data_IF_952094613551
#
_entry.id   IF_952094613551
#
_cell.length_a   1.000
_cell.length_b   1.000
_cell.length_c   1.000
_cell.angle_alpha   90.00
_cell.angle_beta   90.00
_cell.angle_gamma   90.00
#
_symmetry.space_group_name_H-M   'P 1'
#
loop_
_entity.id
_entity.type
_entity.pdbx_description
1 polymer ?
#
# COMPACT_ATOMS: atom_id res chain seq x y z
N UNK A 1 -52.06 -2.44 -62.66
CA UNK A 1 -50.77 -2.98 -62.51
C UNK A 1 -50.09 -1.98 -61.92
N UNK A 2 -49.19 -2.42 -60.76
CA UNK A 2 -47.78 -2.00 -60.03
C UNK A 2 -47.89 -1.63 -58.70
N UNK A 3 -47.54 -1.63 -57.19
CA UNK A 3 -47.72 -2.17 -56.07
C UNK A 3 -47.04 -0.82 -55.49
N UNK A 4 -47.38 -0.52 -54.31
CA UNK A 4 -46.59 0.61 -53.31
C UNK A 4 -45.62 -0.18 -52.86
N UNK A 5 -44.45 0.38 -52.65
CA UNK A 5 -42.76 -0.21 -51.97
C UNK A 5 -43.35 -0.02 -50.33
N UNK A 6 -43.19 -0.52 -49.74
CA UNK A 6 -42.99 -0.29 -48.32
C UNK A 6 -41.75 -0.87 -48.01
N UNK A 7 -41.41 0.61 -47.29
CA UNK A 7 -40.05 0.63 -46.81
C UNK A 7 -40.17 0.30 -45.23
N UNK A 8 -39.44 -1.05 -44.27
CA UNK A 8 -39.18 -1.32 -43.22
C UNK A 8 -38.11 -0.74 -42.21
N UNK A 9 -38.16 0.08 -41.68
CA UNK A 9 -37.11 0.86 -40.99
C UNK A 9 -37.46 -0.37 -39.08
N UNK A 10 -36.10 -0.81 -39.41
CA UNK A 10 -36.00 -1.68 -38.26
C UNK A 10 -34.81 -0.92 -37.48
N UNK A 11 -35.49 -0.11 -35.94
CA UNK A 11 -34.75 0.29 -35.55
C UNK A 11 -34.23 -0.42 -33.80
N UNK A 12 -32.89 -0.13 -34.47
CA UNK A 12 -31.93 -1.12 -33.44
C UNK A 12 -31.81 -0.38 -32.47
N UNK A 13 -32.51 -0.97 -30.91
CA UNK A 13 -32.28 -0.09 -29.98
C UNK A 13 -31.16 -0.44 -29.15
N UNK A 14 -30.31 0.03 -29.11
CA UNK A 14 -28.78 -0.40 -28.76
C UNK A 14 -29.09 0.57 -26.94
N UNK A 15 -29.16 -0.43 -26.20
CA UNK A 15 -29.27 -0.41 -24.52
C UNK A 15 -27.59 -0.15 -24.36
N UNK A 16 -27.70 0.85 -23.92
CA UNK A 16 -26.36 1.62 -23.49
C UNK A 16 -26.43 0.81 -21.66
N UNK A 17 -25.83 0.05 -21.54
CA UNK A 17 -25.17 -0.10 -19.78
C UNK A 17 -24.49 0.64 -19.41
N UNK A 18 -24.73 1.86 -18.69
CA UNK A 18 -24.13 2.57 -18.10
C UNK A 18 -22.97 1.49 -16.85
N UNK A 19 -22.17 1.42 -17.02
CA UNK A 19 -21.06 0.80 -15.93
C UNK A 19 -20.55 1.82 -15.32
N UNK A 20 -21.23 2.07 -13.93
CA UNK A 20 -20.56 3.68 -13.09
C UNK A 20 -18.64 2.74 -12.91
N UNK A 21 -18.18 3.14 -12.73
CA UNK A 21 -16.77 2.77 -12.47
C UNK A 21 -17.22 2.62 -10.30
N UNK A 22 -17.00 1.49 -10.37
CA UNK A 22 -16.70 0.90 -8.94
C UNK A 22 -15.23 1.90 -8.71
N UNK A 23 -15.25 2.63 -7.93
CA UNK A 23 -13.98 3.04 -7.31
C UNK A 23 -14.27 2.10 -6.38
N UNK A 24 -12.99 0.69 -7.00
CA UNK A 24 -12.48 -0.38 -5.30
C UNK A 24 -11.35 0.77 -4.41
N UNK A 25 -12.05 1.50 -3.66
CA UNK A 25 -11.49 1.99 -2.47
C UNK A 25 -10.34 1.11 -2.14
N UNK A 26 -9.05 1.46 -2.36
CA UNK A 26 -8.04 0.67 -2.36
C UNK A 26 -7.49 0.77 -0.94
N UNK A 27 -8.03 -0.39 -0.02
CA UNK A 27 -7.08 -0.70 1.07
C UNK A 27 -5.96 0.04 1.94
N UNK A 28 -5.88 0.95 2.70
CA UNK A 28 -4.48 1.14 3.79
C UNK A 28 -3.65 -0.17 3.61
N UNK A 29 -2.62 0.22 2.97
CA UNK A 29 -2.08 -0.82 3.14
C UNK A 29 -0.29 -0.13 3.48
N UNK A 30 0.75 -1.33 4.13
CA UNK A 30 1.93 -1.10 4.58
C UNK A 30 2.92 -2.11 4.72
N UNK A 31 4.40 -2.17 3.33
CA UNK A 31 4.66 -3.04 3.12
C UNK A 31 6.32 -2.85 3.64
N UNK A 32 7.34 -3.37 4.73
CA UNK A 32 9.01 -2.82 4.68
C UNK A 32 9.48 -3.69 5.13
N UNK A 33 10.79 -3.60 4.46
CA UNK A 33 11.94 -4.54 4.48
C UNK A 33 13.05 -3.99 5.94
N UNK A 34 13.05 -4.70 6.71
CA UNK A 34 14.18 -3.90 7.57
C UNK A 34 15.71 -4.68 7.46
N UNK A 35 16.81 -4.27 7.50
CA UNK A 35 18.24 -4.77 6.99
C UNK A 35 18.87 -4.53 8.30
N UNK A 36 19.90 -5.59 7.83
CA UNK A 36 21.09 -6.02 9.09
C UNK A 36 22.05 -4.94 9.05
N UNK A 37 22.28 -4.39 7.21
CA UNK A 37 23.55 -3.51 7.49
C UNK A 37 22.68 -2.23 7.03
N UNK A 38 23.84 -1.24 6.95
CA UNK A 38 23.30 0.31 6.80
C UNK A 38 22.74 0.60 5.81
N UNK A 39 23.00 0.34 4.14
CA UNK A 39 22.77 0.23 2.89
C UNK A 39 21.65 -0.69 2.52
N UNK A 40 20.71 -1.09 3.29
CA UNK A 40 19.57 -1.71 2.66
C UNK A 40 19.63 -3.37 2.30
N UNK A 41 21.10 -3.84 2.74
CA UNK A 41 21.85 -5.31 2.20
C UNK A 41 21.52 -6.35 3.59
N UNK A 42 22.24 -7.50 3.07
CA UNK A 42 22.51 -8.86 4.17
C UNK A 42 21.15 -9.35 4.70
N UNK A 43 21.36 -10.04 5.57
CA UNK A 43 19.71 -10.27 6.30
C UNK A 43 18.56 -9.63 6.08
N UNK A 44 17.48 -9.77 5.88
CA UNK A 44 16.07 -9.16 5.96
C UNK A 44 15.28 -9.70 6.86
N UNK A 45 14.80 -8.89 7.23
CA UNK A 45 13.06 -9.27 7.35
C UNK A 45 11.93 -8.41 6.76
N UNK A 46 10.69 -8.92 6.42
CA UNK A 46 9.55 -7.87 5.37
C UNK A 46 8.21 -7.82 6.29
N UNK A 47 7.83 -7.09 6.72
CA UNK A 47 6.39 -6.61 7.44
C UNK A 47 5.30 -5.69 6.92
N UNK A 48 4.09 -6.45 6.64
CA UNK A 48 2.77 -5.66 6.10
C UNK A 48 1.92 -5.45 7.14
N UNK A 49 0.81 -4.94 6.95
CA UNK A 49 -0.29 -4.72 7.43
C UNK A 49 -1.42 -3.98 6.31
N UNK A 50 -2.56 -4.69 6.45
CA UNK A 50 -3.77 -3.75 5.59
C UNK A 50 -4.44 -3.32 5.97
N UNK A 51 -5.43 -2.79 5.53
CA UNK A 51 -6.98 -2.48 6.55
C UNK A 51 -6.65 -0.93 7.25
N UNK A 52 -7.85 -0.06 7.58
CA UNK A 52 -8.03 0.99 8.01
C UNK A 52 -8.20 0.48 9.01
N UNK A 53 -7.13 1.35 10.16
CA UNK A 53 -7.72 1.40 11.65
C UNK A 53 -6.15 0.26 12.25
N UNK A 54 -5.90 -0.58 11.07
CA UNK A 54 -5.03 -1.50 11.25
C UNK A 54 -3.62 -1.22 12.55
N UNK A 55 -3.14 -1.65 12.95
CA UNK A 55 -1.56 -1.18 13.87
C UNK A 55 -1.31 -2.62 14.43
N UNK A 56 0.12 -2.49 13.87
CA UNK A 56 0.95 -3.43 14.24
C UNK A 56 2.68 -3.16 14.74
N UNK A 57 2.88 -3.65 16.00
CA UNK A 57 4.50 -3.33 16.46
C UNK A 57 5.06 -4.68 16.17
N UNK A 58 6.08 -4.41 15.82
CA UNK A 58 7.26 -5.41 15.19
C UNK A 58 8.55 -5.72 16.15
N UNK A 59 9.04 -6.33 17.22
CA UNK A 59 10.20 -6.26 17.51
C UNK A 59 10.93 -6.70 16.34
N UNK A 60 12.33 -6.38 16.10
CA UNK A 60 13.59 -6.50 15.36
C UNK A 60 14.83 -6.31 16.44
N UNK A 61 15.51 -7.50 15.65
CA UNK A 61 17.02 -7.57 15.88
C UNK A 61 17.71 -7.14 15.56
N UNK A 62 19.07 -6.33 15.61
CA UNK A 62 20.30 -5.98 14.82
C UNK A 62 20.38 -5.78 13.80
N UNK A 63 19.04 -4.98 13.42
CA UNK A 63 18.41 -3.76 11.96
C UNK A 63 18.57 -2.38 12.24
N UNK A 64 19.84 -2.11 11.03
CA UNK A 64 20.03 -1.39 10.67
C UNK A 64 19.55 0.35 9.93
N UNK A 65 19.31 -0.48 8.74
CA UNK A 65 18.26 0.19 7.56
C UNK A 65 16.71 -0.38 7.28
N UNK A 66 15.94 0.44 6.69
CA UNK A 66 14.66 0.29 6.72
C UNK A 66 14.60 0.80 5.28
N UNK A 67 13.69 0.12 4.51
CA UNK A 67 13.11 0.07 2.78
C UNK A 67 11.75 -0.16 2.99
N UNK A 68 10.94 1.03 2.56
CA UNK A 68 9.83 0.96 2.20
C UNK A 68 9.28 0.11 1.02
N UNK A 69 8.44 -0.80 1.09
CA UNK A 69 8.31 -1.40 -0.64
C UNK A 69 6.78 -0.85 -1.18
N UNK A 70 5.79 -0.69 -0.42
CA UNK A 70 4.21 -0.33 -0.43
C UNK A 70 3.93 0.50 0.36
N UNK A 71 3.04 1.45 0.30
CA UNK A 71 2.56 2.37 1.33
C UNK A 71 1.55 3.31 0.99
N UNK A 72 0.67 3.00 1.39
CA UNK A 72 -0.84 3.82 1.09
C UNK A 72 -1.75 3.67 2.58
N UNK A 73 -2.19 5.37 2.56
CA UNK A 73 -2.56 5.68 4.13
C UNK A 73 -2.14 5.24 5.48
N UNK A 74 -1.21 4.70 5.41
CA UNK A 74 -0.72 3.72 6.43
C UNK A 74 0.62 4.99 7.38
N UNK A 75 1.31 5.15 8.24
CA UNK A 75 2.17 5.34 8.68
C UNK A 75 3.07 4.54 9.12
N UNK A 76 4.16 4.74 8.87
CA UNK A 76 5.59 3.33 9.31
C UNK A 76 6.55 4.40 10.31
N UNK A 77 7.00 3.82 11.50
CA UNK A 77 7.94 4.58 12.31
C UNK A 77 8.87 3.25 12.65
N UNK A 78 9.63 4.00 13.00
CA UNK A 78 11.21 3.08 13.55
C UNK A 78 11.36 3.29 15.09
N UNK A 79 11.81 2.60 16.22
CA UNK A 79 11.56 3.33 17.12
C UNK A 79 13.07 2.12 17.86
N UNK A 80 13.53 3.03 18.91
CA UNK A 80 14.70 2.61 19.52
C UNK A 80 14.99 1.42 20.09
N UNK A 81 13.49 1.10 21.45
CA UNK A 81 13.70 -0.33 21.52
C UNK A 81 12.82 -1.28 21.33
N UNK A 82 12.66 -2.30 21.60
CA UNK A 82 11.27 -3.34 21.41
C UNK A 82 9.85 -2.31 22.26
N UNK A 83 9.11 -3.32 21.55
CA UNK A 83 7.55 -2.41 22.19
C UNK A 83 7.42 -1.44 21.51
N UNK A 84 8.03 -0.85 20.63
CA UNK A 84 7.87 0.54 19.89
C UNK A 84 8.22 1.14 21.15
N UNK A 85 8.62 1.25 21.83
CA UNK A 85 9.26 2.17 22.95
C UNK A 85 10.38 3.41 22.56
N UNK A 86 10.74 4.24 23.23
CA UNK A 86 11.70 4.98 23.35
C UNK A 86 11.26 5.97 21.94
N UNK A 87 13.12 6.71 21.55
CA UNK A 87 12.75 8.02 20.69
C UNK A 87 12.33 7.15 19.26
N UNK A 88 11.30 7.63 18.26
CA UNK A 88 10.88 7.19 16.94
C UNK A 88 11.87 8.27 15.82
N UNK A 89 11.33 7.74 14.69
CA UNK A 89 11.72 8.13 13.80
C UNK A 89 10.73 7.95 12.55
N UNK A 90 10.09 8.43 11.74
CA UNK A 90 9.05 8.62 10.91
C UNK A 90 9.54 8.40 9.64
N UNK A 91 9.23 7.30 8.56
CA UNK A 91 9.45 7.22 7.51
C UNK A 91 8.42 8.16 6.69
N UNK A 92 9.20 9.58 5.79
CA UNK A 92 8.46 10.28 4.92
C UNK A 92 7.93 9.73 4.00
N UNK A 93 6.44 10.67 3.86
CA UNK A 93 5.77 10.13 2.97
C UNK A 93 6.00 10.00 1.49
N UNK A 94 5.68 8.93 0.76
CA UNK A 94 6.55 8.69 -1.06
C UNK A 94 7.63 7.89 -0.63
N UNK A 95 8.13 7.76 0.00
CA UNK A 95 9.80 7.74 0.26
C UNK A 95 9.98 6.16 0.48
N UNK A 96 10.59 5.87 -0.92
CA UNK A 96 10.57 4.72 -0.99
C UNK A 96 12.37 3.91 -1.13
N UNK A 97 12.97 5.15 -0.51
CA UNK A 97 14.32 5.40 -0.62
C UNK A 97 15.43 4.18 0.61
N UNK A 98 16.25 3.74 0.77
CA UNK A 98 17.08 3.08 1.46
C UNK A 98 17.41 4.06 2.81
N UNK A 99 17.55 4.03 4.06
CA UNK A 99 17.82 4.66 5.02
C UNK A 99 18.10 3.89 5.85
N UNK A 100 19.68 4.58 6.42
CA UNK A 100 20.08 3.98 7.69
C UNK A 100 19.70 4.27 8.76
N UNK A 101 19.12 3.36 9.81
CA UNK A 101 18.12 3.98 10.63
C UNK A 101 19.02 2.53 11.47
N UNK A 102 19.10 2.77 12.84
CA UNK A 102 19.25 1.71 14.21
C UNK A 102 17.94 1.60 14.79
N UNK A 103 17.33 0.40 14.82
CA UNK A 103 15.62 0.21 15.29
C UNK A 103 16.25 -1.01 15.85
N UNK A 104 15.10 -0.91 17.08
CA UNK A 104 15.05 -2.19 17.73
C UNK A 104 13.21 -2.87 17.39
N UNK A 105 12.41 -1.67 17.17
CA UNK A 105 11.35 -2.19 16.80
C UNK A 105 10.32 -1.03 15.58
N UNK A 106 9.28 -1.80 14.96
CA UNK A 106 8.77 -1.02 13.79
C UNK A 106 7.28 -1.11 13.93
N UNK A 107 7.04 0.13 13.80
CA UNK A 107 5.10 0.05 13.85
C UNK A 107 4.79 0.76 12.51
N UNK A 108 3.64 0.09 12.38
CA UNK A 108 3.21 -0.24 11.17
C UNK A 108 1.51 0.31 11.40
N UNK A 109 0.82 1.69 11.18
CA UNK A 109 -0.02 1.95 10.73
C UNK A 109 -1.29 2.50 10.47
N UNK A 110 -2.17 1.78 9.97
CA UNK A 110 -3.17 2.41 8.95
C UNK A 110 -4.79 2.69 10.09
#
# INVERSE_FOLDING_TARGET
>A
MQLPTIAILTAVFASATSASPVEMLQADHAKVSSFATDLCGGESGTYEVTGSGSYRCIDVTNRRSIKVADKRGCTIKTWSAHGCLGSSWQVPDGDLDCHSVLHGAISLSC
#
